data_IF_375980775746
#
_entry.id   IF_375980775746
#
_cell.length_a   1.000
_cell.length_b   1.000
_cell.length_c   1.000
_cell.angle_alpha   90.00
_cell.angle_beta   90.00
_cell.angle_gamma   90.00
#
_symmetry.space_group_name_H-M   'P 1'
#
loop_
_entity.id
_entity.type
_entity.pdbx_description
1 polymer ?
#
# COMPACT_ATOMS: atom_id res chain seq x y z
N UNK A 1 26.13 16.28 -24.43
CA UNK A 1 24.96 16.69 -23.60
C UNK A 1 25.08 15.96 -22.16
N UNK A 2 24.36 16.52 -21.17
CA UNK A 2 24.68 15.94 -19.82
C UNK A 2 22.61 15.69 -19.89
N UNK A 3 22.75 14.21 -20.13
CA UNK A 3 21.38 13.83 -19.65
C UNK A 3 20.95 14.01 -18.05
N UNK A 4 20.86 15.14 -17.95
CA UNK A 4 20.54 15.24 -16.71
C UNK A 4 19.25 13.93 -15.98
N UNK A 5 19.93 13.17 -14.69
CA UNK A 5 19.22 12.40 -14.01
C UNK A 5 18.32 12.73 -13.33
N UNK A 6 17.36 12.79 -13.62
CA UNK A 6 15.87 13.67 -12.97
C UNK A 6 15.57 12.14 -11.64
N UNK A 7 15.56 12.64 -10.55
CA UNK A 7 14.86 11.51 -9.81
C UNK A 7 13.58 11.28 -9.85
N UNK A 8 13.65 9.51 -10.32
CA UNK A 8 12.21 9.13 -10.76
C UNK A 8 11.08 9.55 -9.50
N UNK A 9 10.57 10.33 -9.80
CA UNK A 9 9.07 10.73 -8.62
C UNK A 9 8.78 9.17 -7.98
N UNK A 10 9.23 8.79 -6.39
CA UNK A 10 8.64 7.99 -6.08
C UNK A 10 7.00 8.58 -5.96
N UNK A 11 6.00 7.14 -6.04
CA UNK A 11 4.52 7.49 -6.20
C UNK A 11 4.20 7.57 -4.17
N UNK A 12 3.84 8.72 -4.61
CA UNK A 12 2.88 8.78 -3.38
C UNK A 12 1.37 8.79 -3.13
N UNK A 13 0.69 8.77 -1.63
CA UNK A 13 -0.19 8.63 -1.89
C UNK A 13 -0.66 10.36 -1.45
N UNK A 14 -1.63 11.03 -2.64
CA UNK A 14 -1.99 12.09 -2.09
C UNK A 14 -3.87 12.29 -1.99
N UNK A 15 -4.56 11.24 -2.72
CA UNK A 15 -5.72 10.94 -2.30
C UNK A 15 -6.26 9.38 -1.79
N UNK A 16 -7.05 9.59 -1.22
CA UNK A 16 -7.45 7.66 -0.46
C UNK A 16 -8.72 7.54 -0.53
N UNK A 17 -8.94 6.64 -1.15
CA UNK A 17 -9.74 5.88 -1.39
C UNK A 17 -10.72 5.48 -0.21
N UNK A 18 -12.00 5.52 -0.02
CA UNK A 18 -12.99 5.27 1.18
C UNK A 18 -13.66 3.58 0.74
N UNK A 19 -13.14 3.70 -0.44
CA UNK A 19 -13.77 2.02 -0.87
C UNK A 19 -13.44 0.94 -0.37
N UNK A 20 -13.86 0.23 0.52
CA UNK A 20 -13.26 -1.16 1.28
C UNK A 20 -13.11 -1.96 0.02
N UNK A 21 -11.86 -2.75 0.02
CA UNK A 21 -11.01 -3.39 -0.69
C UNK A 21 -11.76 -5.10 -0.41
N UNK A 22 -11.64 -6.12 -1.44
CA UNK A 22 -11.58 -7.22 -0.41
C UNK A 22 -10.05 -7.63 -0.64
N UNK A 23 -10.09 -7.89 0.82
CA UNK A 23 -8.77 -8.06 1.62
C UNK A 23 -8.35 -9.24 0.77
N UNK A 24 -8.85 -10.61 0.55
CA UNK A 24 -8.23 -11.32 -0.48
C UNK A 24 -7.25 -11.00 -1.44
N UNK A 25 -7.61 -9.51 -1.96
CA UNK A 25 -6.52 -9.56 -3.17
C UNK A 25 -5.82 -8.94 -2.66
N UNK A 26 -5.54 -8.68 -1.86
CA UNK A 26 -4.31 -7.72 -1.30
C UNK A 26 -3.30 -8.74 -0.83
N UNK A 27 -2.29 -8.42 -1.84
CA UNK A 27 -0.85 -9.14 -1.53
C UNK A 27 0.16 -8.36 -0.34
N UNK A 28 0.46 -7.08 -0.79
CA UNK A 28 1.13 -6.51 -0.43
C UNK A 28 1.02 -5.11 0.27
N UNK A 29 1.41 -4.27 0.95
CA UNK A 29 1.24 -3.29 1.50
C UNK A 29 2.83 -2.03 1.95
N UNK A 30 2.39 -0.78 1.70
CA UNK A 30 3.53 0.17 1.46
C UNK A 30 3.24 0.38 3.28
N UNK A 31 3.80 1.88 4.14
CA UNK A 31 3.31 2.62 4.74
C UNK A 31 4.03 4.07 4.48
N UNK A 32 2.73 4.51 3.92
CA UNK A 32 3.13 6.09 3.68
C UNK A 32 2.75 7.23 4.34
N UNK A 33 3.87 8.29 4.91
CA UNK A 33 3.51 8.94 5.68
C UNK A 33 3.38 10.71 5.21
N UNK A 34 3.97 10.73 3.88
CA UNK A 34 3.70 11.96 3.30
C UNK A 34 3.67 12.03 2.02
N UNK A 35 2.90 13.17 1.72
CA UNK A 35 2.49 13.82 2.11
C UNK A 35 1.40 13.46 3.15
N UNK A 36 0.50 12.55 3.11
CA UNK A 36 -0.57 12.69 3.97
C UNK A 36 -0.04 10.77 4.54
N UNK A 37 -0.59 10.49 5.99
CA UNK A 37 -0.72 8.90 6.97
C UNK A 37 -1.46 8.17 5.58
N UNK A 38 -0.65 7.25 5.28
CA UNK A 38 -1.63 6.30 4.27
C UNK A 38 -1.29 5.20 4.13
N UNK A 39 -2.00 3.85 4.00
CA UNK A 39 -1.53 2.72 3.69
C UNK A 39 -2.05 2.52 1.79
N UNK A 40 -0.95 2.19 1.10
CA UNK A 40 -1.13 1.81 -0.28
C UNK A 40 -0.74 0.42 -0.34
N UNK A 41 -1.88 -0.44 -0.61
CA UNK A 41 -1.76 -1.31 -1.02
C UNK A 41 -1.78 -2.52 -2.30
N UNK A 42 -1.01 -2.98 -2.19
CA UNK A 42 -0.69 -3.67 -3.36
C UNK A 42 -1.57 -5.06 -3.75
N UNK A 43 -2.78 -4.74 -4.82
CA UNK A 43 -3.12 -6.08 -5.20
C UNK A 43 -2.65 -6.86 -5.99
N UNK A 44 -2.99 -8.39 -6.24
CA UNK A 44 -2.54 -9.39 -6.80
C UNK A 44 -2.55 -8.74 -8.36
N UNK A 45 -3.15 -7.67 -9.08
CA UNK A 45 -2.93 -7.04 -10.10
C UNK A 45 -1.84 -6.33 -10.40
N UNK A 46 -1.43 -6.06 -9.39
CA UNK A 46 -0.28 -4.70 -9.22
C UNK A 46 -0.75 -3.57 -9.09
N UNK A 47 -1.69 -3.20 -8.89
CA UNK A 47 -2.54 -2.04 -8.77
C UNK A 47 -2.36 -1.66 -7.44
N UNK A 48 -2.19 -0.23 -7.49
CA UNK A 48 -1.43 0.17 -5.98
C UNK A 48 -2.78 1.24 -5.50
N UNK A 49 -3.13 0.46 -4.22
CA UNK A 49 -4.31 1.70 -3.91
C UNK A 49 -3.92 2.09 -2.78
N UNK A 50 -4.54 3.81 -2.66
CA UNK A 50 -4.43 4.31 -0.86
C UNK A 50 -5.38 4.27 -0.16
N UNK A 51 -5.47 4.29 0.97
CA UNK A 51 -6.17 4.13 2.15
C UNK A 51 -5.91 4.82 3.21
N UNK A 52 -6.96 5.60 3.86
CA UNK A 52 -6.69 5.51 5.62
C UNK A 52 -6.45 4.46 6.21
N UNK A 53 -5.47 4.89 7.45
CA UNK A 53 -5.13 3.70 8.24
C UNK A 53 -6.16 3.36 9.34
N UNK A 54 -7.21 4.56 9.41
CA UNK A 54 -8.01 4.56 11.01
C UNK A 54 -9.30 3.93 10.65
N UNK A 55 -9.26 3.30 8.94
CA UNK A 55 -10.53 2.23 8.87
C UNK A 55 -9.88 0.70 9.71
N UNK A 56 -11.14 0.59 10.49
CA UNK A 56 -10.88 -0.89 10.53
C UNK A 56 -10.71 -2.00 9.73
N UNK A 57 -10.97 -1.71 8.44
CA UNK A 57 -10.80 -3.45 7.88
C UNK A 57 -9.56 -3.30 7.05
N UNK A 58 -8.67 -1.88 7.39
CA UNK A 58 -7.35 -1.56 7.00
C UNK A 58 -6.54 -2.46 7.54
N UNK A 59 -6.69 -2.34 9.08
CA UNK A 59 -5.91 -2.70 10.30
C UNK A 59 -6.22 -4.18 9.63
N UNK A 60 -7.26 -4.56 9.63
CA UNK A 60 -7.49 -6.18 9.24
C UNK A 60 -7.03 -7.30 8.24
N UNK A 61 -6.70 -6.18 7.20
CA UNK A 61 -6.07 -5.83 5.75
C UNK A 61 -4.36 -6.54 6.54
N UNK A 62 -4.22 -5.44 6.90
CA UNK A 62 -2.42 -5.71 7.17
C UNK A 62 -1.91 -6.94 7.94
N UNK A 63 -2.98 -7.20 8.99
CA UNK A 63 -2.75 -8.29 10.23
C UNK A 63 -2.68 -9.37 8.95
N UNK A 64 -3.50 -9.74 8.46
CA UNK A 64 -3.46 -10.90 7.19
C UNK A 64 -2.15 -10.70 6.63
N UNK A 65 -1.86 -9.71 5.87
CA UNK A 65 -0.83 -9.77 5.10
C UNK A 65 0.64 -10.22 5.65
N UNK A 66 0.57 -9.35 7.15
CA UNK A 66 1.89 -9.86 8.06
C UNK A 66 1.87 -11.35 8.31
N UNK A 67 0.56 -12.06 8.70
CA UNK A 67 0.59 -13.59 9.09
C UNK A 67 1.13 -14.24 7.88
N UNK A 68 0.57 -14.12 6.13
CA UNK A 68 1.15 -14.52 5.00
C UNK A 68 2.71 -14.63 5.31
N UNK A 69 3.30 -13.20 5.27
CA UNK A 69 4.42 -13.04 5.42
C UNK A 69 4.86 -14.00 6.17
N UNK A 70 4.26 -14.19 8.00
CA UNK A 70 5.15 -14.84 8.71
C UNK A 70 5.58 -16.35 8.48
N UNK A 71 4.11 -16.68 7.80
CA UNK A 71 4.33 -18.09 7.46
C UNK A 71 4.97 -18.96 6.30
N UNK A 72 5.05 -17.75 5.32
CA UNK A 72 6.04 -17.67 4.02
C UNK A 72 7.83 -17.86 4.31
N UNK A 73 7.86 -17.63 5.31
CA UNK A 73 8.93 -17.56 5.91
C UNK A 73 9.57 -18.68 6.74
N UNK A 74 8.99 -19.72 7.28
CA UNK A 74 9.08 -21.16 7.99
C UNK A 74 9.10 -22.23 6.70
#
# INVERSE_FOLDING_TARGET
GSIGSQPMRKASCVSLSTQQLKIQNLVSYEKQQVPVNAIMFITKKGIKICVSPDQKWVRSAIKKIDQERTTKGK
#
